data_IF_784875616550
#
_entry.id   IF_784875616550
#
_cell.length_a   1.000
_cell.length_b   1.000
_cell.length_c   1.000
_cell.angle_alpha   90.00
_cell.angle_beta   90.00
_cell.angle_gamma   90.00
#
_symmetry.space_group_name_H-M   'P 1'
#
loop_
_entity.id
_entity.type
_entity.pdbx_description
1 polymer ?
#
# COMPACT_ATOMS: atom_id res chain seq x y z
N UNK A 1 8.27 -14.26 -17.11
CA UNK A 1 8.73 -14.08 -16.07
C UNK A 1 8.48 -15.31 -14.98
N UNK A 2 9.71 -16.18 -14.77
CA UNK A 2 9.35 -17.20 -13.74
C UNK A 2 9.35 -16.90 -12.60
N UNK A 3 9.07 -18.13 -11.77
CA UNK A 3 9.33 -17.98 -9.71
C UNK A 3 10.66 -17.07 -9.46
N UNK A 4 11.90 -18.37 -10.06
CA UNK A 4 13.36 -17.88 -10.29
C UNK A 4 13.24 -16.55 -10.41
N UNK A 5 12.75 -15.59 -10.94
CA UNK A 5 13.09 -14.44 -12.21
C UNK A 5 13.10 -13.45 -11.18
N UNK A 6 11.31 -13.53 -10.38
CA UNK A 6 11.41 -12.93 -9.66
C UNK A 6 11.35 -12.75 -8.41
N UNK A 7 11.85 -13.94 -7.76
CA UNK A 7 13.18 -13.46 -6.50
C UNK A 7 14.07 -13.22 -6.35
N UNK A 8 14.61 -13.19 -7.84
CA UNK A 8 16.20 -12.56 -7.92
C UNK A 8 15.69 -10.95 -8.64
N UNK A 9 14.94 -11.19 -9.00
CA UNK A 9 14.27 -9.34 -9.08
C UNK A 9 14.49 -8.20 -7.89
N UNK A 10 13.78 -9.23 -6.60
CA UNK A 10 13.60 -8.58 -5.37
C UNK A 10 14.99 -8.09 -4.77
N UNK A 11 15.77 -8.94 -5.42
CA UNK A 11 16.80 -8.94 -4.54
C UNK A 11 17.67 -10.55 -4.32
N UNK A 12 17.38 -11.30 -4.53
CA UNK A 12 17.34 -12.88 -4.01
C UNK A 12 16.65 -13.51 -2.75
N UNK A 13 16.47 -14.54 -2.72
CA UNK A 13 15.85 -15.44 -1.24
C UNK A 13 16.09 -14.76 0.32
N UNK A 14 17.40 -13.87 0.34
CA UNK A 14 17.10 -13.46 1.82
C UNK A 14 15.80 -11.96 1.48
N UNK A 15 16.67 -11.36 0.48
CA UNK A 15 15.62 -9.97 0.40
C UNK A 15 14.07 -9.89 0.50
N UNK A 16 13.75 -11.35 -0.72
CA UNK A 16 12.40 -12.05 -0.35
C UNK A 16 11.68 -12.38 0.87
N UNK A 17 12.62 -13.22 1.79
CA UNK A 17 12.28 -13.48 2.87
C UNK A 17 11.61 -12.09 3.96
N UNK A 18 12.87 -11.49 4.16
CA UNK A 18 12.26 -9.59 4.66
C UNK A 18 11.21 -9.45 4.64
N UNK A 19 11.02 -8.82 3.23
CA UNK A 19 9.60 -8.54 2.55
C UNK A 19 8.54 -9.40 2.92
N UNK A 20 8.51 -10.58 2.58
CA UNK A 20 7.59 -11.70 3.40
C UNK A 20 7.40 -11.55 5.11
N UNK A 21 8.53 -10.97 5.47
CA UNK A 21 8.42 -11.18 7.26
C UNK A 21 8.52 -12.58 8.07
N UNK A 22 9.39 -13.47 7.13
CA UNK A 22 9.99 -14.17 7.67
C UNK A 22 11.69 -14.20 8.46
N UNK A 23 11.52 -15.17 9.85
CA UNK A 23 12.71 -14.87 10.19
C UNK A 23 14.14 -16.02 9.18
N UNK A 24 15.32 -15.17 8.82
CA UNK A 24 16.14 -15.38 8.33
C UNK A 24 16.70 -16.45 9.68
N UNK A 25 16.90 -16.52 10.57
CA UNK A 25 17.48 -17.15 11.37
C UNK A 25 16.99 -18.24 12.02
N UNK A 26 15.80 -18.35 11.84
CA UNK A 26 14.33 -19.51 11.63
C UNK A 26 14.41 -20.52 10.52
N UNK A 27 15.71 -19.96 9.60
CA UNK A 27 15.72 -20.50 8.05
C UNK A 27 14.16 -20.00 7.10
N UNK A 28 14.39 -18.49 6.94
CA UNK A 28 13.21 -18.46 6.09
C UNK A 28 14.02 -17.56 5.07
N UNK A 29 15.09 -17.64 5.05
CA UNK A 29 15.87 -17.68 3.20
C UNK A 29 15.95 -19.14 2.37
N UNK A 30 15.90 -20.36 3.40
CA UNK A 30 16.68 -21.62 2.95
C UNK A 30 14.85 -22.02 2.38
N UNK A 31 14.17 -20.99 3.07
CA UNK A 31 12.04 -21.42 2.26
C UNK A 31 12.28 -21.33 1.16
N UNK A 32 12.31 -19.59 1.20
CA UNK A 32 12.70 -19.09 -0.25
C UNK A 32 13.56 -19.60 -1.64
N UNK A 33 14.75 -20.11 -0.96
CA UNK A 33 15.50 -20.28 -1.98
C UNK A 33 14.96 -21.82 -2.22
N UNK A 34 13.88 -23.09 -1.45
CA UNK A 34 13.45 -23.92 -1.82
C UNK A 34 12.46 -23.67 -2.87
N UNK A 35 11.82 -22.73 -2.89
CA UNK A 35 10.83 -22.28 -4.10
C UNK A 35 11.35 -22.03 -5.53
N UNK A 36 12.73 -21.80 -5.47
CA UNK A 36 13.04 -21.28 -6.67
C UNK A 36 13.30 -22.74 -7.68
N UNK A 37 13.61 -23.57 -7.45
CA UNK A 37 13.48 -25.14 -8.07
C UNK A 37 11.95 -25.45 -7.80
N UNK A 38 11.10 -25.41 -6.70
CA UNK A 38 9.95 -26.22 -6.81
C UNK A 38 8.39 -24.99 -7.27
N UNK A 39 9.28 -23.58 -7.45
CA UNK A 39 7.81 -22.53 -7.61
C UNK A 39 7.43 -22.35 -6.04
N UNK A 40 6.58 -20.99 -5.93
CA UNK A 40 6.26 -20.41 -4.99
C UNK A 40 4.99 -20.70 -4.64
N UNK A 41 4.49 -21.24 -3.58
CA UNK A 41 3.18 -21.96 -3.32
C UNK A 41 2.25 -20.78 -4.01
N UNK A 42 1.05 -21.29 -4.18
CA UNK A 42 -0.07 -20.31 -4.65
C UNK A 42 -0.29 -19.35 -3.75
N UNK A 43 -0.63 -19.82 -2.53
CA UNK A 43 -0.82 -19.22 -0.75
C UNK A 43 -0.57 -17.83 -1.00
N UNK A 44 1.03 -18.27 -0.89
CA UNK A 44 1.94 -16.82 -0.80
C UNK A 44 1.84 -15.58 -1.70
N UNK A 45 1.76 -16.37 -2.53
CA UNK A 45 0.89 -15.38 -3.81
C UNK A 45 0.13 -14.86 -3.68
N UNK A 46 -1.30 -15.25 -3.22
CA UNK A 46 -2.29 -14.60 -2.72
C UNK A 46 -2.42 -13.79 -1.95
N UNK A 47 -1.43 -14.25 -0.50
CA UNK A 47 -1.49 -13.14 0.78
C UNK A 47 -0.42 -11.62 0.64
N UNK A 48 0.72 -12.13 -0.49
CA UNK A 48 1.53 -11.01 -1.03
C UNK A 48 0.97 -10.50 -2.42
N UNK A 49 0.09 -9.69 -2.70
CA UNK A 49 -0.55 -9.49 -3.93
C UNK A 49 0.59 -8.47 -4.83
N UNK A 50 0.57 -7.66 -3.78
CA UNK A 50 1.38 -6.27 -4.39
C UNK A 50 3.11 -6.86 -4.86
N UNK A 51 3.35 -8.08 -3.76
CA UNK A 51 5.21 -8.55 -4.37
C UNK A 51 4.53 -9.39 -5.53
N UNK A 52 3.42 -10.24 -5.68
CA UNK A 52 3.76 -10.92 -7.07
C UNK A 52 2.75 -11.11 -7.98
N UNK A 53 1.78 -10.29 -7.80
CA UNK A 53 0.56 -10.10 -8.81
C UNK A 53 0.70 -8.83 -9.52
N UNK A 54 1.83 -7.96 -9.66
CA UNK A 54 2.04 -7.03 -10.37
C UNK A 54 1.14 -5.67 -10.58
N UNK A 55 0.00 -5.70 -9.61
CA UNK A 55 -0.89 -4.88 -9.73
C UNK A 55 -0.24 -3.32 -8.98
N UNK A 56 0.29 -3.15 -9.38
CA UNK A 56 0.78 -1.59 -10.16
C UNK A 56 -0.85 -1.78 -10.56
N UNK A 57 -1.56 -1.11 -9.25
CA UNK A 57 -2.81 -0.28 -9.67
C UNK A 57 -2.13 1.16 -9.53
N UNK A 58 -1.96 1.35 -11.12
CA UNK A 58 -1.22 2.76 -11.14
C UNK A 58 -2.57 3.47 -10.29
N UNK A 59 -2.44 4.11 -9.56
CA UNK A 59 -3.53 5.01 -8.57
C UNK A 59 -4.08 5.89 -10.29
N UNK A 60 -5.14 5.37 -10.32
CA UNK A 60 -6.28 5.79 -11.31
C UNK A 60 -6.27 6.88 -11.01
N UNK A 61 -4.83 8.50 -11.64
CA UNK A 61 -5.13 10.04 -11.46
C UNK A 61 -6.66 10.02 -11.77
N UNK A 62 -7.48 10.01 -10.94
CA UNK A 62 -8.62 10.75 -11.29
C UNK A 62 -8.53 11.64 -11.30
N UNK A 63 -8.44 13.03 -11.65
CA UNK A 63 -8.38 14.42 -11.57
C UNK A 63 -9.84 14.86 -11.29
N UNK A 64 -10.62 14.00 -10.75
CA UNK A 64 -12.11 14.86 -10.76
C UNK A 64 -12.58 14.17 -9.66
N UNK A 65 -11.81 14.58 -8.45
CA UNK A 65 -13.06 15.25 -6.98
C UNK A 65 -12.51 16.43 -7.18
N UNK A 66 -13.01 17.67 -7.57
CA UNK A 66 -13.28 18.95 -7.18
C UNK A 66 -14.42 19.54 -7.33
N UNK A 67 -15.44 19.04 -6.32
CA UNK A 67 -16.32 20.32 -6.75
C UNK A 67 -15.75 21.40 -5.99
N UNK A 68 -15.61 22.70 -7.26
CA UNK A 68 -15.42 23.93 -6.85
C UNK A 68 -16.34 24.86 -6.59
N UNK A 69 -16.66 24.38 -5.08
CA UNK A 69 -18.10 25.58 -4.71
C UNK A 69 -17.39 26.41 -4.25
N UNK A 70 -17.38 28.04 -5.35
CA UNK A 70 -17.64 28.94 -5.81
C UNK A 70 -18.03 29.83 -4.39
N UNK A 71 -16.74 30.11 -3.80
CA UNK A 71 -17.19 31.53 -3.07
C UNK A 71 -17.85 32.78 -3.98
N UNK A 72 -19.40 32.74 -3.02
CA UNK A 72 -20.16 33.70 -3.56
C UNK A 72 -20.84 33.81 -2.39
N UNK A 73 -21.96 34.72 -1.54
CA UNK A 73 -21.35 36.02 -1.14
C UNK A 73 -22.31 36.18 0.16
N UNK A 74 -22.12 37.82 0.30
CA UNK A 74 -21.38 38.52 1.29
C UNK A 74 -22.01 38.78 3.00
N UNK A 75 -21.68 39.66 3.66
CA UNK A 75 -21.90 40.78 4.44
C UNK A 75 -22.02 40.40 6.08
N UNK A 76 -21.03 40.98 6.92
CA UNK A 76 -21.03 42.12 7.58
C UNK A 76 -22.47 42.22 8.23
N UNK A 77 -22.64 42.65 9.49
CA UNK A 77 -23.02 43.09 10.65
C UNK A 77 -22.68 43.05 12.19
N UNK A 78 -21.85 43.71 12.57
CA UNK A 78 -21.50 44.16 14.36
C UNK A 78 -23.20 43.90 15.02
N UNK A 79 -22.96 43.65 16.28
CA UNK A 79 -23.69 44.17 17.75
C UNK A 79 -23.78 43.34 18.22
N UNK A 80 -23.62 43.16 19.27
CA UNK A 80 -23.89 43.66 20.58
C UNK A 80 -24.59 43.99 21.70
N UNK A 81 -24.81 43.57 23.12
CA UNK A 81 -25.54 43.91 23.77
C UNK A 81 -25.18 42.85 25.02
N UNK A 82 -24.70 43.01 26.54
CA UNK A 82 -25.06 42.36 27.68
C UNK A 82 -26.33 42.66 28.09
N UNK A 83 -27.35 41.84 28.46
CA UNK A 83 -28.04 42.14 29.72
C UNK A 83 -28.16 41.23 30.79
N UNK A 84 -28.10 41.57 31.84
CA UNK A 84 -28.16 40.68 33.32
C UNK A 84 -30.11 40.68 33.62
N UNK A 85 -30.92 39.47 34.06
CA UNK A 85 -31.68 40.06 35.00
C UNK A 85 -32.53 38.74 35.15
N UNK A 86 -32.80 38.37 36.33
CA UNK A 86 -33.67 37.38 36.78
C UNK A 86 -33.74 37.02 37.93
#
# INVERSE_FOLDING_TARGET
>A
MTDAELIQHYGGASKLAELLGYDLRAGGAQRVHNWIERGIPPRVKLDHPKLFLGVSVKKARNPRLEPKETACRPASQQKGAACNQG
#
